data_IF_823404139573
#
_entry.id   IF_823404139573
#
_cell.length_a   1.000
_cell.length_b   1.000
_cell.length_c   1.000
_cell.angle_alpha   90.00
_cell.angle_beta   90.00
_cell.angle_gamma   90.00
#
_symmetry.space_group_name_H-M   'P 1'
#
loop_
_entity.id
_entity.type
_entity.pdbx_description
1 polymer ?
#
# COMPACT_ATOMS: atom_id res chain seq x y z
N UNK A 1 14.47 -1.09 -7.95
CA UNK A 1 14.16 -1.83 -6.72
C UNK A 1 13.43 -2.84 -7.88
N UNK A 2 13.47 -4.32 -7.14
CA UNK A 2 12.57 -5.49 -7.65
C UNK A 2 11.43 -6.24 -6.69
N UNK A 3 10.72 -6.48 -6.95
CA UNK A 3 9.30 -7.23 -5.99
C UNK A 3 9.28 -8.61 -6.29
N UNK A 4 9.80 -9.44 -5.65
CA UNK A 4 9.51 -11.42 -6.14
C UNK A 4 8.13 -11.43 -6.53
N UNK A 5 7.56 -11.48 -5.15
CA UNK A 5 5.87 -11.89 -4.97
C UNK A 5 5.54 -10.68 -4.21
N UNK A 6 4.12 -11.16 -4.12
CA UNK A 6 2.81 -10.11 -3.87
C UNK A 6 2.10 -10.69 -2.60
N UNK A 7 1.87 -10.77 -1.58
CA UNK A 7 0.62 -11.33 -1.38
C UNK A 7 0.89 -12.82 -0.83
N UNK A 8 1.89 -13.43 -0.82
CA UNK A 8 2.46 -15.07 -1.54
C UNK A 8 2.07 -15.97 -2.52
N UNK A 9 1.37 -14.78 -3.61
CA UNK A 9 0.66 -15.27 -4.84
C UNK A 9 1.98 -15.71 -5.56
N UNK A 10 2.05 -17.37 -5.86
CA UNK A 10 3.13 -18.10 -6.30
C UNK A 10 4.35 -17.53 -5.92
N UNK A 11 4.50 -18.02 -4.60
CA UNK A 11 5.65 -17.91 -3.37
C UNK A 11 6.31 -19.29 -3.60
N UNK A 12 7.39 -19.03 -4.09
CA UNK A 12 7.93 -20.35 -3.22
C UNK A 12 9.34 -19.99 -3.48
N UNK A 13 10.29 -20.61 -2.71
CA UNK A 13 11.78 -21.33 -2.65
C UNK A 13 12.21 -19.58 -2.74
N UNK A 14 11.66 -18.76 -1.89
CA UNK A 14 12.13 -16.90 -1.62
C UNK A 14 13.92 -16.81 -1.94
N UNK A 15 13.91 -17.37 -1.07
CA UNK A 15 15.69 -17.08 -0.37
C UNK A 15 16.57 -17.46 -1.71
N UNK A 16 16.25 -18.69 -2.79
CA UNK A 16 16.96 -19.26 -3.92
C UNK A 16 16.68 -18.08 -5.05
N UNK A 17 15.19 -17.93 -5.24
CA UNK A 17 14.66 -16.74 -6.17
C UNK A 17 15.21 -15.32 -6.06
N UNK A 18 15.63 -14.99 -5.09
CA UNK A 18 16.11 -14.23 -4.41
C UNK A 18 17.38 -14.11 -4.85
N UNK A 19 18.41 -15.16 -4.65
CA UNK A 19 20.05 -15.48 -5.36
C UNK A 19 20.05 -15.26 -6.79
N UNK A 20 19.04 -15.98 -7.35
CA UNK A 20 18.83 -16.18 -9.11
C UNK A 20 18.67 -14.70 -9.26
N UNK A 21 17.76 -13.92 -8.98
CA UNK A 21 18.02 -12.36 -9.31
C UNK A 21 19.24 -11.75 -8.97
N UNK A 22 19.65 -12.34 -7.94
CA UNK A 22 20.77 -11.03 -7.62
C UNK A 22 22.26 -11.92 -8.05
N UNK A 23 21.89 -12.85 -8.71
CA UNK A 23 22.69 -13.39 -10.53
C UNK A 23 23.29 -12.58 -11.23
N UNK A 24 21.79 -12.11 -11.45
CA UNK A 24 21.53 -11.28 -12.62
C UNK A 24 21.55 -9.83 -12.70
N UNK A 25 20.94 -9.12 -11.36
CA UNK A 25 21.15 -7.65 -11.27
C UNK A 25 21.50 -7.49 -9.38
N UNK A 26 22.68 -7.37 -9.06
CA UNK A 26 23.00 -6.46 -8.00
C UNK A 26 22.91 -4.95 -7.64
N UNK A 27 22.45 -4.17 -8.73
CA UNK A 27 22.34 -3.13 -8.43
C UNK A 27 21.13 -2.33 -8.04
N UNK A 28 20.10 -3.03 -7.60
CA UNK A 28 18.81 -2.02 -7.17
C UNK A 28 18.72 -3.35 -6.04
N UNK A 29 17.79 -2.72 -4.98
CA UNK A 29 17.75 -3.12 -3.67
C UNK A 29 16.02 -4.32 -4.28
N UNK A 30 15.72 -5.17 -3.24
CA UNK A 30 14.77 -6.05 -3.41
C UNK A 30 13.52 -6.57 -2.32
N UNK A 31 12.91 -6.06 -2.59
CA UNK A 31 11.80 -6.45 -1.53
C UNK A 31 11.05 -7.65 -2.13
N UNK A 32 11.81 -8.89 -1.02
CA UNK A 32 11.23 -10.50 -1.38
C UNK A 32 10.13 -11.15 -1.53
N UNK A 33 9.16 -9.83 -0.76
CA UNK A 33 7.73 -10.40 0.38
C UNK A 33 7.50 -9.48 0.27
N UNK A 34 7.06 -8.71 -0.83
CA UNK A 34 5.64 -7.34 -0.45
C UNK A 34 4.14 -8.07 0.38
N UNK A 35 4.29 -7.78 1.77
CA UNK A 35 3.33 -8.89 2.77
C UNK A 35 3.18 -9.88 2.90
N UNK A 36 2.44 -10.52 3.66
CA UNK A 36 2.11 -11.84 4.13
C UNK A 36 3.20 -13.05 4.25
N UNK A 37 3.70 -13.97 4.35
CA UNK A 37 4.78 -14.90 4.23
C UNK A 37 6.24 -14.27 4.04
N UNK A 38 6.62 -13.68 5.20
CA UNK A 38 8.20 -13.19 5.05
C UNK A 38 9.15 -14.37 5.61
N UNK A 39 10.03 -14.71 4.65
CA UNK A 39 11.11 -15.08 5.49
C UNK A 39 12.34 -14.56 5.73
N UNK A 40 12.54 -13.40 6.03
CA UNK A 40 13.55 -12.96 6.53
C UNK A 40 14.69 -12.58 5.83
N UNK A 41 14.40 -12.18 4.13
CA UNK A 41 15.49 -12.44 2.91
C UNK A 41 14.98 -11.12 2.75
N UNK A 42 16.01 -10.57 1.72
CA UNK A 42 16.19 -9.52 0.73
C UNK A 42 16.48 -7.91 1.92
N UNK A 43 16.11 -6.95 1.09
CA UNK A 43 16.58 -5.63 1.67
C UNK A 43 15.00 -5.16 2.68
N UNK A 44 14.24 -5.31 2.61
CA UNK A 44 12.78 -4.72 3.00
C UNK A 44 12.51 -5.77 3.84
N UNK A 45 11.63 -5.07 5.04
CA UNK A 45 9.93 -6.04 6.26
C UNK A 45 8.91 -5.06 5.44
N UNK A 46 8.22 -5.69 4.42
CA UNK A 46 7.36 -5.11 3.79
C UNK A 46 5.35 -5.75 4.25
N UNK A 47 5.18 -4.74 4.48
CA UNK A 47 4.00 -5.13 5.01
C UNK A 47 2.26 -4.87 4.57
N UNK A 48 1.20 -5.16 4.82
CA UNK A 48 -0.08 -5.26 3.99
C UNK A 48 -0.79 -4.86 5.21
N UNK A 49 -1.25 -3.82 5.44
CA UNK A 49 -2.24 -3.18 6.47
C UNK A 49 -3.31 -2.64 6.35
N UNK A 50 -4.61 -3.24 5.69
CA UNK A 50 -5.55 -2.70 5.23
C UNK A 50 -6.58 -2.69 6.09
N UNK A 51 -6.84 -3.07 7.19
CA UNK A 51 -8.08 -2.64 8.90
C UNK A 51 -7.59 -2.49 9.71
N UNK A 52 -7.90 -2.05 10.71
CA UNK A 52 -7.61 -1.79 12.11
C UNK A 52 -6.53 -0.83 12.75
N UNK A 53 -6.51 -1.15 13.87
CA UNK A 53 -4.84 0.20 14.00
C UNK A 53 -3.63 -0.10 13.14
N UNK A 54 -2.87 0.31 12.39
CA UNK A 54 -1.46 0.23 12.37
C UNK A 54 -0.92 -0.05 13.28
N UNK A 55 0.52 -1.23 13.40
CA UNK A 55 1.17 -1.52 14.29
C UNK A 55 2.43 -2.29 13.63
N UNK A 56 3.38 -1.76 13.74
CA UNK A 56 4.63 -1.98 13.17
C UNK A 56 5.73 -1.76 13.83
N UNK A 57 6.92 -3.08 14.24
CA UNK A 57 7.33 -2.93 15.12
C UNK A 57 8.91 -3.21 13.78
N UNK A 58 9.65 -2.58 14.21
CA UNK A 58 10.90 -3.12 13.21
C UNK A 58 11.95 -3.47 14.44
N UNK A 59 12.07 -4.40 13.52
CA UNK A 59 13.15 -5.27 14.48
C UNK A 59 14.57 -4.90 13.67
N UNK A 60 14.47 -3.75 13.24
CA UNK A 60 15.98 -3.11 12.51
C UNK A 60 16.87 -3.82 11.76
N UNK A 61 16.45 -4.96 11.20
CA UNK A 61 17.12 -5.77 10.40
C UNK A 61 17.31 -5.43 8.75
N UNK A 62 16.40 -4.75 8.14
CA UNK A 62 15.74 -4.69 7.18
C UNK A 62 15.08 -3.26 7.00
N UNK A 63 14.75 -2.78 6.03
CA UNK A 63 14.03 -1.53 5.97
C UNK A 63 12.68 -1.32 5.74
N UNK A 64 11.80 -0.81 7.07
CA UNK A 64 10.21 -1.27 7.16
C UNK A 64 9.67 -0.66 5.99
N UNK A 65 8.53 -1.45 5.68
CA UNK A 65 7.56 -0.55 4.53
C UNK A 65 6.38 -0.98 4.85
N UNK A 66 5.36 -0.04 4.71
CA UNK A 66 3.71 -0.26 4.69
C UNK A 66 4.04 -0.23 3.43
N UNK A 67 4.01 -1.28 2.33
CA UNK A 67 3.36 -1.60 0.91
C UNK A 67 2.43 -1.76 0.11
N UNK A 68 1.33 -1.86 1.08
CA UNK A 68 -0.32 -1.91 0.74
C UNK A 68 -1.07 -1.26 2.08
N UNK A 69 -1.58 0.05 1.80
CA UNK A 69 -2.59 -0.08 3.13
C UNK A 69 -3.79 0.69 2.52
N UNK A 70 -5.01 1.35 2.91
CA UNK A 70 -5.37 2.30 2.30
C UNK A 70 -6.81 1.84 1.73
N UNK A 71 -7.30 0.48 2.01
CA UNK A 71 -8.44 -0.15 1.63
C UNK A 71 -9.94 0.26 1.28
N UNK A 72 -9.33 1.43 1.92
CA UNK A 72 -10.98 2.17 1.86
C UNK A 72 -12.02 2.35 0.17
N UNK A 73 -13.18 2.20 0.42
CA UNK A 73 -13.93 1.51 -0.78
C UNK A 73 -15.24 2.98 -0.91
N UNK A 74 -14.74 3.27 -2.11
CA UNK A 74 -16.18 4.36 -2.19
C UNK A 74 -16.98 3.94 -4.05
N UNK A 75 -18.18 3.40 -4.28
CA UNK A 75 -18.29 3.06 -5.20
C UNK A 75 -19.07 4.41 -6.26
N UNK A 76 -19.16 4.66 -7.27
CA UNK A 76 -19.10 5.67 -8.14
C UNK A 76 -20.55 4.76 -8.85
N UNK A 77 -21.75 5.27 -8.40
CA UNK A 77 -22.62 4.60 -9.63
C UNK A 77 -22.48 4.92 -10.94
N UNK A 78 -22.45 3.72 -11.46
CA UNK A 78 -22.32 3.96 -13.36
C UNK A 78 -21.03 3.69 -13.61
N UNK A 79 -19.65 4.22 -13.01
CA UNK A 79 -18.52 4.22 -13.05
C UNK A 79 -17.37 2.94 -12.48
N UNK A 80 -18.31 1.96 -12.56
CA UNK A 80 -17.95 0.70 -11.69
C UNK A 80 -17.98 -0.71 -12.60
N UNK A 81 -17.09 -1.52 -12.61
CA UNK A 81 -17.23 -2.47 -13.90
C UNK A 81 -18.36 -3.68 -13.04
N UNK A 82 -18.52 -3.75 -12.19
CA UNK A 82 -19.60 -4.44 -11.32
C UNK A 82 -20.29 -4.01 -10.43
N UNK A 83 -21.69 -4.74 -10.41
CA UNK A 83 -22.86 -3.90 -8.88
C UNK A 83 -21.80 -5.51 -7.89
N UNK A 84 -20.90 -5.87 -8.03
CA UNK A 84 -19.89 -6.64 -6.43
C UNK A 84 -18.82 -5.58 -6.32
N UNK A 85 -18.80 -5.30 -5.04
CA UNK A 85 -17.88 -4.28 -4.26
C UNK A 85 -17.02 -4.89 -3.42
N UNK A 86 -15.72 -5.11 -3.63
CA UNK A 86 -14.99 -5.30 -2.56
C UNK A 86 -13.93 -4.42 -1.84
N UNK A 87 -13.62 -4.65 -0.62
CA UNK A 87 -13.05 -3.36 0.19
C UNK A 87 -13.20 -3.42 1.60
N UNK A 88 -12.19 -2.78 2.30
CA UNK A 88 -12.17 -2.94 4.08
C UNK A 88 -12.89 -2.15 4.87
N UNK A 89 -13.37 -0.71 4.01
CA UNK A 89 -14.46 0.24 4.76
C UNK A 89 -14.89 0.68 3.96
N UNK A 90 -16.00 1.06 3.71
CA UNK A 90 -16.47 1.46 2.97
C UNK A 90 -17.38 2.98 3.59
N UNK A 91 -17.37 3.84 2.83
CA UNK A 91 -17.95 5.11 2.61
C UNK A 91 -18.94 5.19 1.41
N UNK A 92 -19.50 6.45 1.33
CA UNK A 92 -20.41 7.19 0.56
C UNK A 92 -20.30 8.27 -0.06
N UNK A 93 -19.24 9.09 0.35
CA UNK A 93 -19.10 10.57 -0.31
C UNK A 93 -17.72 10.74 -0.23
N UNK A 94 -16.98 11.09 -1.35
CA UNK A 94 -15.41 11.56 -1.98
C UNK A 94 -14.85 12.50 -0.52
N UNK A 95 -15.90 13.07 0.29
CA UNK A 95 -15.23 14.18 1.27
C UNK A 95 -14.89 13.38 2.65
N UNK A 96 -15.64 12.01 2.84
CA UNK A 96 -15.32 11.40 4.24
C UNK A 96 -14.31 10.36 3.44
N UNK A 97 -14.56 10.03 2.96
CA UNK A 97 -13.28 9.17 1.85
C UNK A 97 -11.93 9.69 2.33
N UNK A 98 -11.71 11.12 1.67
CA UNK A 98 -10.80 11.97 1.60
C UNK A 98 -9.95 12.24 3.17
N UNK A 99 -11.31 12.35 4.21
CA UNK A 99 -10.79 12.76 5.33
C UNK A 99 -10.44 11.10 6.11
N UNK A 100 -10.76 10.02 5.85
CA UNK A 100 -10.24 8.99 6.58
C UNK A 100 -9.04 8.93 5.78
N UNK A 101 -9.06 8.53 4.47
CA UNK A 101 -7.13 8.57 4.18
C UNK A 101 -6.07 9.79 4.68
N UNK A 102 -6.56 11.04 5.05
CA UNK A 102 -5.92 12.11 5.68
C UNK A 102 -5.46 11.78 7.34
N UNK A 103 -6.50 11.40 7.45
CA UNK A 103 -6.37 10.58 9.21
C UNK A 103 -5.55 9.02 9.11
N UNK A 104 -5.20 8.75 8.32
CA UNK A 104 -4.79 7.18 8.01
C UNK A 104 -3.34 7.51 8.31
N UNK A 105 -2.98 8.11 7.46
CA UNK A 105 -1.76 9.35 7.13
C UNK A 105 -1.25 9.56 8.46
N UNK A 106 -1.65 10.93 8.81
CA UNK A 106 -1.27 11.47 9.63
C UNK A 106 -1.65 11.59 11.54
N UNK A 107 -2.72 10.52 11.29
CA UNK A 107 -2.60 9.66 12.73
C UNK A 107 -1.70 8.73 12.79
N UNK A 108 -1.67 7.74 12.12
CA UNK A 108 -1.18 6.20 11.53
C UNK A 108 0.33 6.23 11.07
N UNK A 109 0.52 6.62 9.96
CA UNK A 109 1.46 6.07 9.06
C UNK A 109 2.79 7.00 9.70
N UNK A 110 2.31 8.47 9.68
CA UNK A 110 3.74 9.39 9.70
C UNK A 110 4.23 9.39 10.62
N UNK A 111 3.27 9.28 11.94
CA UNK A 111 4.30 9.08 13.23
C UNK A 111 5.01 7.29 13.28
N UNK A 112 4.96 6.66 12.70
CA UNK A 112 5.80 5.16 12.57
C UNK A 112 6.80 6.08 11.82
N UNK A 113 7.20 6.66 11.19
CA UNK A 113 8.95 7.13 10.54
C UNK A 113 9.85 7.85 12.01
N UNK A 114 9.25 8.39 13.12
CA UNK A 114 9.94 8.53 13.96
C UNK A 114 9.99 7.74 15.20
N UNK A 115 9.08 6.40 14.98
CA UNK A 115 8.59 5.41 16.37
C UNK A 115 9.51 4.41 15.71
N UNK A 116 9.77 3.78 14.30
CA UNK A 116 9.80 2.79 13.97
C UNK A 116 11.05 2.67 12.81
N UNK A 117 11.07 3.56 12.76
CA UNK A 117 11.81 4.34 10.95
C UNK A 117 11.01 3.49 9.93
N UNK A 118 9.70 3.94 9.82
CA UNK A 118 9.31 3.26 8.32
C UNK A 118 9.54 4.10 7.72
N UNK A 119 10.08 3.53 6.31
CA UNK A 119 11.12 4.16 5.27
C UNK A 119 10.08 4.32 4.10
N UNK A 120 9.11 3.96 3.99
CA UNK A 120 8.17 3.80 2.79
C UNK A 120 6.44 3.43 3.46
N UNK A 121 5.49 4.22 2.11
CA UNK A 121 4.07 3.54 2.57
C UNK A 121 3.12 3.59 1.01
N UNK A 122 2.68 2.54 0.49
CA UNK A 122 1.84 3.18 -0.82
C UNK A 122 0.25 2.63 -0.55
N UNK A 123 -0.33 4.02 -0.91
CA UNK A 123 -2.38 3.50 -1.20
C UNK A 123 -2.14 2.46 -2.38
N UNK A 124 -3.11 1.85 -1.85
CA UNK A 124 -3.91 0.73 -2.46
C UNK A 124 -5.31 1.55 -2.40
N UNK A 125 -5.55 2.50 -3.75
CA UNK A 125 -5.12 1.73 -5.02
C UNK A 125 -5.03 3.20 -6.24
N UNK A 126 -4.13 3.78 -7.07
CA UNK A 126 -4.62 4.92 -7.89
C UNK A 126 -5.60 4.98 -8.27
N UNK A 127 -6.78 3.89 -8.71
CA UNK A 127 -7.69 3.53 -9.54
C UNK A 127 -8.99 2.27 -9.68
N UNK A 128 -9.78 2.26 -9.29
CA UNK A 128 -10.46 1.12 -9.20
C UNK A 128 -10.30 -0.24 -10.09
N UNK A 129 -10.07 -1.22 -9.71
CA UNK A 129 -9.79 -2.41 -10.41
C UNK A 129 -10.64 -3.44 -10.25
N UNK A 130 -11.55 -3.86 -11.61
CA UNK A 130 -12.47 -4.69 -11.29
C UNK A 130 -13.43 -4.68 -10.27
N UNK A 131 -13.42 -5.50 -8.97
CA UNK A 131 -14.26 -5.48 -8.15
C UNK A 131 -13.73 -4.99 -6.88
N UNK A 132 -12.37 -4.25 -6.70
CA UNK A 132 -11.80 -3.54 -6.01
C UNK A 132 -12.11 -2.29 -6.17
N UNK A 133 -12.77 -1.74 -5.40
CA UNK A 133 -13.37 -0.06 -5.12
C UNK A 133 -12.55 1.13 -4.73
N UNK A 134 -11.31 0.63 -4.14
CA UNK A 134 -10.77 1.48 -3.12
C UNK A 134 -9.46 2.33 -4.19
N UNK A 135 -9.82 2.56 -4.94
CA UNK A 135 -9.26 3.73 -6.59
C UNK A 135 -9.34 5.52 -5.75
N UNK A 136 -8.74 6.08 -5.77
CA UNK A 136 -8.47 7.40 -5.82
C UNK A 136 -9.50 8.14 -6.76
N UNK A 137 -9.53 7.41 -7.91
CA UNK A 137 -10.01 7.33 -9.36
C UNK A 137 -11.02 6.11 -9.51
N UNK A 138 -11.94 6.41 -10.34
CA UNK A 138 -13.12 5.64 -10.69
C UNK A 138 -12.57 4.49 -12.08
N UNK A 139 -13.26 3.48 -12.60
CA UNK A 139 -12.85 2.18 -12.85
C UNK A 139 -12.28 2.40 -14.70
N UNK A 140 -13.74 3.57 -14.87
CA UNK A 140 -13.19 4.83 -16.07
C UNK A 140 -11.94 5.46 -16.21
N UNK A 141 -11.62 5.63 -15.08
CA UNK A 141 -10.68 6.90 -14.99
C UNK A 141 -11.40 8.37 -15.62
N UNK A 142 -12.87 8.38 -15.11
CA UNK A 142 -13.78 9.48 -15.70
C UNK A 142 -13.66 10.37 -14.45
N UNK A 143 -14.06 10.17 -12.96
CA UNK A 143 -14.03 10.64 -11.49
C UNK A 143 -12.86 10.45 -10.90
N UNK A 144 -12.26 11.40 -10.49
CA UNK A 144 -11.85 11.72 -9.26
C UNK A 144 -12.52 11.83 -7.80
N UNK A 145 -12.47 10.57 -7.12
CA UNK A 145 -13.25 10.18 -5.70
C UNK A 145 -12.80 11.47 -5.27
N UNK A 146 -11.37 11.03 -4.87
CA UNK A 146 -10.41 11.88 -4.19
C UNK A 146 -9.35 13.44 -4.53
N UNK A 147 -9.65 14.42 -4.25
CA UNK A 147 -9.02 15.56 -5.04
C UNK A 147 -7.27 15.65 -4.61
N UNK A 148 -6.10 15.35 -5.83
CA UNK A 148 -4.82 15.46 -5.51
C UNK A 148 -4.75 16.41 -4.37
N UNK A 149 -4.70 17.43 -4.07
CA UNK A 149 -4.85 18.04 -2.94
C UNK A 149 -4.39 17.66 -1.35
N UNK A 150 -5.58 16.65 -1.30
CA UNK A 150 -5.41 15.47 -0.45
C UNK A 150 -3.95 14.81 -0.09
N UNK A 151 -3.92 14.56 -1.36
CA UNK A 151 -2.66 13.19 -1.14
C UNK A 151 -1.14 14.42 -1.31
N UNK A 152 -1.27 15.25 -2.09
CA UNK A 152 -0.12 16.67 -1.88
C UNK A 152 0.08 17.06 -0.59
N UNK A 153 -1.13 17.27 0.20
CA UNK A 153 -1.26 17.81 1.28
C UNK A 153 -0.59 16.79 2.59
N UNK A 154 -0.53 15.16 2.33
CA UNK A 154 0.23 14.42 2.99
C UNK A 154 1.39 14.58 2.58
N UNK A 155 1.82 14.34 1.35
CA UNK A 155 3.51 14.42 0.77
C UNK A 155 4.19 15.45 1.41
N UNK A 156 3.20 16.75 1.45
CA UNK A 156 4.34 18.07 1.91
C UNK A 156 4.51 18.14 3.29
N UNK A 157 4.18 17.02 4.11
CA UNK A 157 4.19 16.42 5.49
C UNK A 157 5.57 15.77 5.93
N UNK A 158 6.11 15.48 4.83
CA UNK A 158 7.33 14.00 4.77
C UNK A 158 8.36 15.19 4.14
N UNK A 159 8.18 16.47 4.32
CA UNK A 159 9.27 17.53 3.72
C UNK A 159 10.83 17.34 4.61
N UNK A 160 11.92 16.98 4.87
CA UNK A 160 12.59 16.88 5.64
C UNK A 160 13.89 17.96 5.36
#
# INVERSE_FOLDING_TARGET
MWTLFNEGWGQFETAQNLAMLQAQDQTRVVDANSGWFDQGVGDFDSHHIYFGKIRLKNEKRRALLLSECGGYTLRVKDHAYSEKSFGYRKFNRGDDLAKAIYELYTKQIIPLIAKEGLCGSVFTQLSDVETEMNGLITYDREIIKVDSSVMRAINDKLVF
#
